data_IF_792740982352
#
_entry.id   IF_792740982352
#
_cell.length_a   1.000
_cell.length_b   1.000
_cell.length_c   1.000
_cell.angle_alpha   90.00
_cell.angle_beta   90.00
_cell.angle_gamma   90.00
#
_symmetry.space_group_name_H-M   'P 1'
#
loop_
_entity.id
_entity.type
_entity.pdbx_description
1 polymer ?
#
# COMPACT_ATOMS: atom_id res chain seq x y z
N UNK A 1 8.36 -6.58 44.20
CA UNK A 1 8.52 -4.87 44.78
C UNK A 1 7.05 -4.35 44.17
N UNK A 2 6.72 -3.53 45.28
CA UNK A 2 5.16 -3.14 45.53
C UNK A 2 5.91 -1.52 44.87
N UNK A 3 4.90 -1.40 43.87
CA UNK A 3 5.17 0.44 43.59
C UNK A 3 3.83 1.25 43.96
N UNK A 4 4.44 2.44 44.05
CA UNK A 4 3.38 3.47 43.94
C UNK A 4 2.76 3.71 43.18
N UNK A 5 1.45 4.87 42.95
CA UNK A 5 0.93 5.30 42.17
C UNK A 5 2.03 6.04 41.37
N UNK A 6 2.52 7.01 42.06
CA UNK A 6 3.51 7.87 41.06
C UNK A 6 4.73 6.99 40.56
N UNK A 7 4.82 5.98 41.00
CA UNK A 7 5.97 5.32 40.38
C UNK A 7 5.50 4.39 39.08
N UNK A 8 4.17 3.79 39.28
CA UNK A 8 3.69 3.31 38.15
C UNK A 8 3.32 4.05 36.55
N UNK A 9 3.27 5.43 37.09
CA UNK A 9 3.03 6.60 35.94
C UNK A 9 4.14 7.19 35.48
N UNK A 10 5.11 6.92 36.60
CA UNK A 10 6.83 6.99 35.55
C UNK A 10 7.35 5.94 35.03
N UNK A 11 7.24 4.98 35.25
CA UNK A 11 7.70 3.88 34.61
C UNK A 11 7.98 3.82 33.19
N UNK A 12 9.37 4.25 32.78
CA UNK A 12 9.98 4.23 31.67
C UNK A 12 9.80 3.28 30.57
N UNK A 13 9.99 1.70 31.13
CA UNK A 13 9.16 0.30 29.80
C UNK A 13 8.70 -0.38 31.49
N UNK A 14 7.20 0.19 31.35
CA UNK A 14 6.12 -0.62 32.33
C UNK A 14 6.09 -2.34 32.11
N UNK A 15 6.43 -3.14 30.75
CA UNK A 15 6.25 -4.08 29.80
C UNK A 15 7.51 -4.91 31.16
N UNK A 16 8.65 -4.17 31.43
CA UNK A 16 9.67 -4.80 31.77
C UNK A 16 9.42 -5.50 33.71
N UNK A 17 8.81 -4.67 33.92
CA UNK A 17 8.55 -4.41 35.62
C UNK A 17 7.06 -5.01 36.05
N UNK A 18 6.16 -4.82 34.83
CA UNK A 18 4.90 -5.85 35.26
C UNK A 18 4.75 -6.73 34.10
N UNK A 19 5.98 -7.67 33.46
CA UNK A 19 5.73 -8.44 32.80
C UNK A 19 5.25 -9.94 33.26
N UNK A 20 5.03 -10.43 34.56
CA UNK A 20 4.23 -11.39 34.87
C UNK A 20 3.21 -11.18 35.49
N UNK A 21 3.09 -12.76 35.55
CA UNK A 21 1.05 -12.62 36.66
C UNK A 21 1.56 -12.07 37.81
N UNK A 22 2.43 -12.58 38.66
CA UNK A 22 3.08 -12.21 39.89
C UNK A 22 2.83 -10.51 40.37
N UNK A 23 3.64 -9.86 39.48
CA UNK A 23 3.82 -8.46 39.25
C UNK A 23 2.79 -7.49 39.35
N UNK A 24 2.02 -8.19 38.18
CA UNK A 24 -0.06 -7.75 38.18
C UNK A 24 -0.28 -7.96 39.74
N UNK A 25 0.06 -9.06 40.06
CA UNK A 25 -1.24 -9.25 41.06
C UNK A 25 -0.60 -8.53 42.46
N UNK A 26 0.99 -8.37 42.53
CA UNK A 26 1.45 -7.87 43.87
C UNK A 26 1.27 -6.02 43.77
N UNK A 27 0.60 -5.89 42.47
CA UNK A 27 0.22 -4.08 42.25
C UNK A 27 -1.44 -3.91 42.17
N UNK A 28 -2.04 -5.41 42.13
CA UNK A 28 -3.27 -5.08 41.83
C UNK A 28 -3.92 -3.55 42.58
N UNK A 29 -3.92 -3.61 43.45
CA UNK A 29 -4.58 -2.75 44.41
C UNK A 29 -4.57 -1.17 43.72
N UNK A 30 -2.84 -1.10 43.75
CA UNK A 30 -3.08 0.43 43.14
C UNK A 30 -3.07 0.27 41.82
N UNK A 31 -2.84 -0.54 40.66
CA UNK A 31 -3.48 -0.36 39.49
C UNK A 31 -5.10 -0.60 39.01
N UNK A 32 -6.17 -0.92 40.34
CA UNK A 32 -7.53 -0.52 39.94
C UNK A 32 -7.59 0.73 40.93
N UNK A 33 -6.67 1.80 41.28
CA UNK A 33 -6.85 2.67 41.71
C UNK A 33 -6.55 3.83 40.54
N UNK A 34 -6.07 3.54 39.51
CA UNK A 34 -5.62 4.33 38.78
C UNK A 34 -7.08 5.07 38.17
N UNK A 35 -7.00 5.98 37.70
CA UNK A 35 -8.03 6.75 36.68
C UNK A 35 -8.35 5.77 35.25
N UNK A 36 -9.51 5.35 34.49
CA UNK A 36 -9.31 5.25 33.38
C UNK A 36 -8.36 5.73 32.52
N UNK A 37 -8.21 6.98 31.78
CA UNK A 37 -7.21 7.41 31.09
C UNK A 37 -5.68 6.52 31.41
N UNK A 38 -5.53 6.78 32.74
CA UNK A 38 -3.96 6.05 33.16
C UNK A 38 -4.00 4.47 33.00
N UNK A 39 -4.54 4.06 33.64
CA UNK A 39 -5.24 2.36 33.00
C UNK A 39 -5.06 2.16 31.65
N UNK A 40 -5.43 2.93 30.60
CA UNK A 40 -5.59 2.76 29.63
C UNK A 40 -4.04 3.40 28.68
N UNK A 41 -3.59 4.21 29.42
CA UNK A 41 -2.25 4.57 28.80
C UNK A 41 -1.21 3.68 29.29
N UNK A 42 -0.98 3.37 30.62
CA UNK A 42 -0.79 2.26 31.29
C UNK A 42 -0.49 0.59 30.23
N UNK A 43 -1.63 0.24 29.89
CA UNK A 43 -1.86 -1.26 29.46
C UNK A 43 -1.43 -1.48 27.83
N UNK A 44 -1.44 0.75 27.12
CA UNK A 44 -1.02 0.79 26.01
C UNK A 44 0.39 0.62 26.03
N UNK A 45 1.02 1.32 26.88
CA UNK A 45 2.45 0.75 27.08
C UNK A 45 3.08 -0.08 27.35
N UNK A 46 2.69 -1.03 28.25
CA UNK A 46 2.99 -2.37 28.80
C UNK A 46 2.66 -3.15 27.07
N UNK A 47 1.82 -3.18 26.30
CA UNK A 47 1.25 -4.16 25.01
C UNK A 47 2.14 -3.35 23.81
N UNK A 48 2.46 -2.19 23.83
CA UNK A 48 3.55 -2.10 22.98
C UNK A 48 5.02 -1.98 22.80
N UNK A 49 5.03 -2.12 24.54
CA UNK A 49 6.45 -2.12 24.81
C UNK A 49 6.52 -4.36 25.08
N UNK A 50 5.88 -4.75 24.49
CA UNK A 50 6.06 -6.47 24.71
C UNK A 50 6.36 -7.00 23.42
N UNK A 51 7.76 -7.75 23.49
CA UNK A 51 8.29 -8.39 21.96
C UNK A 51 7.60 -9.22 22.02
N UNK A 52 7.59 -9.00 20.26
CA UNK A 52 6.56 -10.60 19.76
C UNK A 52 6.79 -11.75 20.30
N UNK A 53 8.19 -12.37 20.65
CA UNK A 53 8.33 -13.59 20.87
C UNK A 53 7.64 -13.95 22.25
N UNK A 54 7.79 -13.09 22.86
CA UNK A 54 6.45 -13.16 24.70
C UNK A 54 5.20 -12.61 24.85
N UNK A 55 4.94 -12.25 23.59
CA UNK A 55 3.63 -11.69 23.17
C UNK A 55 2.39 -12.86 23.82
N UNK A 56 2.37 -13.56 22.91
CA UNK A 56 1.19 -15.37 23.16
C UNK A 56 1.86 -15.71 24.65
N UNK A 57 3.01 -15.71 25.14
CA UNK A 57 2.70 -16.42 26.58
C UNK A 57 2.28 -15.22 27.51
N UNK A 58 2.52 -13.99 27.37
CA UNK A 58 1.87 -13.14 28.08
C UNK A 58 0.10 -13.01 27.96
N UNK A 59 -0.24 -13.35 27.15
CA UNK A 59 -1.51 -14.04 27.11
C UNK A 59 -1.98 -15.03 28.82
N UNK A 60 -1.23 -15.78 28.94
CA UNK A 60 -1.26 -16.54 29.76
C UNK A 60 -0.84 -15.76 31.35
N UNK A 61 -0.04 -15.15 31.04
CA UNK A 61 -0.22 -14.30 32.69
C UNK A 61 -1.69 -13.44 32.70
N UNK A 62 -2.10 -12.48 31.53
CA UNK A 62 -3.34 -12.13 31.26
C UNK A 62 -4.62 -12.46 32.28
N UNK A 63 -4.46 -13.91 31.46
CA UNK A 63 -5.45 -15.02 31.99
C UNK A 63 -5.93 -15.57 33.32
N UNK A 64 -4.37 -15.90 33.51
CA UNK A 64 -4.49 -16.30 35.43
C UNK A 64 -4.84 -15.09 35.69
N UNK A 65 -4.61 -14.21 35.58
CA UNK A 65 -5.31 -12.78 36.74
C UNK A 65 -6.40 -12.35 36.56
N UNK A 66 -6.79 -12.90 35.77
CA UNK A 66 -8.63 -12.91 35.49
C UNK A 66 -9.39 -13.64 36.18
N UNK A 67 -9.03 -14.92 36.13
CA UNK A 67 -9.47 -15.86 36.86
C UNK A 67 -9.59 -15.52 38.68
N UNK A 68 -8.88 -14.39 39.17
CA UNK A 68 -8.68 -13.91 40.40
C UNK A 68 -9.82 -12.76 40.74
N UNK A 69 -9.76 -11.77 39.70
CA UNK A 69 -10.80 -11.25 39.82
C UNK A 69 -11.65 -10.69 38.71
N UNK A 70 -12.55 -11.03 39.16
CA UNK A 70 -14.11 -11.41 39.01
C UNK A 70 -14.72 -9.79 38.42
N UNK A 71 -13.92 -8.45 39.19
CA UNK A 71 -14.52 -7.85 38.37
C UNK A 71 -14.22 -6.95 36.98
N UNK A 72 -15.18 -6.09 36.33
CA UNK A 72 -15.61 -5.83 34.61
C UNK A 72 -14.68 -3.97 34.82
N UNK A 73 -14.29 -3.56 36.20
CA UNK A 73 -13.95 -2.26 36.20
C UNK A 73 -12.07 -2.01 36.82
N UNK A 74 -11.57 -3.57 36.91
CA UNK A 74 -9.89 -3.72 36.99
C UNK A 74 -9.33 -3.60 35.68
N UNK A 75 -8.02 -2.75 36.64
CA UNK A 75 -6.78 -2.48 35.72
C UNK A 75 -6.91 -4.19 34.71
N UNK A 76 -6.60 -5.51 34.94
CA UNK A 76 -6.64 -6.58 34.33
C UNK A 76 -7.86 -6.44 32.95
N UNK A 77 -9.19 -6.13 32.95
CA UNK A 77 -9.69 -5.83 31.88
C UNK A 77 -9.66 -5.43 31.01
N UNK A 78 -9.14 -3.52 31.18
CA UNK A 78 -8.27 -2.96 30.57
C UNK A 78 -6.96 -3.36 29.45
N UNK A 79 -6.42 -4.13 30.22
CA UNK A 79 -5.19 -4.74 29.58
C UNK A 79 -5.42 -5.29 29.28
N UNK A 80 -6.30 -6.85 29.45
CA UNK A 80 -7.10 -8.23 28.38
C UNK A 80 -7.59 -7.30 26.89
N UNK A 81 -8.13 -6.26 27.34
CA UNK A 81 -8.80 -5.16 26.08
C UNK A 81 -7.71 -4.97 25.40
N UNK A 82 -6.67 -4.03 25.64
CA UNK A 82 -5.42 -3.93 25.03
C UNK A 82 -4.85 -4.70 24.08
N UNK A 83 -4.93 -6.05 25.22
CA UNK A 83 -4.08 -7.17 24.04
C UNK A 83 -4.98 -7.66 22.77
N UNK A 84 -6.21 -7.87 23.23
CA UNK A 84 -6.70 -8.65 22.51
C UNK A 84 -6.65 -7.18 21.06
N UNK A 85 -7.04 -5.94 21.23
CA UNK A 85 -6.59 -4.95 20.56
C UNK A 85 -5.34 -5.45 19.04
N UNK A 86 -4.25 -5.32 19.98
CA UNK A 86 -2.81 -5.95 19.34
C UNK A 86 -2.84 -7.21 18.54
N UNK A 87 -4.03 -8.08 19.39
CA UNK A 87 -4.07 -9.64 18.85
C UNK A 87 -4.52 -9.42 17.41
N UNK A 88 -5.65 -8.87 17.63
CA UNK A 88 -7.13 -8.85 16.21
C UNK A 88 -5.85 -7.88 15.33
N UNK A 89 -4.84 -6.78 15.46
CA UNK A 89 -4.32 -6.02 14.30
C UNK A 89 -2.84 -6.93 13.79
N UNK A 90 -2.22 -7.69 14.87
CA UNK A 90 -1.17 -8.40 14.25
C UNK A 90 -2.26 -9.63 12.98
N UNK A 91 -3.16 -10.06 13.48
CA UNK A 91 -3.97 -11.54 12.55
C UNK A 91 -4.81 -10.67 11.46
N UNK A 92 -4.16 -9.89 11.03
CA UNK A 92 -4.60 -8.92 9.51
C UNK A 92 -3.25 -9.01 8.88
N UNK A 93 -2.13 -9.20 9.45
CA UNK A 93 -0.80 -9.43 8.55
C UNK A 93 -0.39 -11.27 8.77
N UNK A 94 -0.70 -11.70 9.66
CA UNK A 94 -0.70 -13.29 10.06
C UNK A 94 -1.30 -14.31 8.61
N UNK A 95 -0.23 -14.48 7.64
CA UNK A 95 -0.78 -15.19 6.62
C UNK A 95 -1.31 -16.48 6.74
N UNK A 96 -1.99 -16.79 8.44
CA UNK A 96 -2.82 -18.29 8.28
C UNK A 96 -3.60 -17.90 8.59
N UNK A 97 -4.42 -16.44 8.27
CA UNK A 97 -5.45 -16.10 8.50
C UNK A 97 -6.47 -16.00 7.17
N UNK A 98 -6.47 -17.03 6.97
CA UNK A 98 -7.75 -16.87 5.41
C UNK A 98 -8.89 -15.61 5.26
N UNK A 99 -9.61 -14.88 6.61
CA UNK A 99 -10.23 -14.02 6.57
C UNK A 99 -10.35 -12.81 6.98
N UNK A 100 -9.10 -12.10 7.15
CA UNK A 100 -8.67 -10.41 7.75
C UNK A 100 -9.87 -9.85 8.09
N UNK A 101 -10.53 -9.58 6.71
CA UNK A 101 -11.62 -8.75 6.71
C UNK A 101 -12.68 -9.38 7.59
N UNK A 102 -13.24 -10.62 8.23
CA UNK A 102 -14.25 -10.61 9.26
C UNK A 102 -13.94 -9.59 10.34
N UNK A 103 -12.75 -8.94 10.86
CA UNK A 103 -12.63 -7.96 12.08
C UNK A 103 -14.00 -7.14 11.82
N UNK A 104 -13.92 -7.08 10.55
CA UNK A 104 -14.86 -5.21 9.31
C UNK A 104 -15.99 -5.64 9.71
N UNK A 105 -16.89 -6.77 9.82
CA UNK A 105 -17.75 -7.64 9.01
C UNK A 105 -18.98 -8.36 10.47
N UNK A 106 -19.93 -8.04 10.17
CA UNK A 106 -21.10 -8.73 11.39
C UNK A 106 -20.88 -7.92 12.44
N UNK A 107 -21.19 -9.15 13.51
CA UNK A 107 -20.96 -9.67 15.34
C UNK A 107 -19.50 -9.45 15.35
N UNK A 108 -18.54 -9.39 14.88
CA UNK A 108 -16.85 -9.28 14.96
C UNK A 108 -16.95 -7.65 14.89
N UNK A 109 -17.36 -6.93 13.79
CA UNK A 109 -17.37 -5.71 14.10
C UNK A 109 -17.51 -4.55 15.52
N UNK A 110 -16.60 -4.74 16.10
CA UNK A 110 -16.66 -3.83 17.48
C UNK A 110 -15.67 -2.39 17.20
N UNK A 111 -16.01 -1.56 17.04
CA UNK A 111 -14.75 -0.38 16.92
C UNK A 111 -14.05 0.75 18.65
N UNK A 112 -15.10 0.31 19.55
CA UNK A 112 -15.24 0.54 20.87
C UNK A 112 -13.83 0.18 21.37
N UNK A 113 -13.31 -0.75 21.31
CA UNK A 113 -11.75 -1.19 21.60
C UNK A 113 -10.60 -0.26 21.06
N UNK A 114 -10.65 0.11 20.02
CA UNK A 114 -9.72 0.68 18.35
C UNK A 114 -9.94 1.56 19.31
N UNK A 115 -10.88 2.35 19.17
CA UNK A 115 -11.08 4.00 19.76
C UNK A 115 -10.58 4.47 21.05
N UNK A 116 -11.01 3.40 21.86
CA UNK A 116 -10.37 3.39 23.18
C UNK A 116 -8.60 3.42 23.50
N UNK A 117 -8.06 2.64 22.24
CA UNK A 117 -6.65 1.74 22.18
C UNK A 117 -6.46 2.77 21.08
N UNK A 118 -6.99 3.81 20.55
CA UNK A 118 -6.14 4.68 19.48
C UNK A 118 -4.38 4.51 18.90
N UNK A 119 -4.00 5.55 20.24
CA UNK A 119 -1.97 5.23 19.99
C UNK A 119 -2.06 4.08 19.99
N UNK A 120 -2.68 2.79 20.62
CA UNK A 120 -1.61 1.87 20.30
C UNK A 120 -2.14 0.92 18.71
N UNK A 121 -3.40 1.09 18.35
CA UNK A 121 -3.50 0.70 17.17
C UNK A 121 -2.88 1.69 16.31
N UNK A 122 -2.65 2.92 16.11
CA UNK A 122 -1.91 3.87 14.94
C UNK A 122 -0.19 3.58 15.33
N UNK A 123 0.29 3.09 16.23
CA UNK A 123 1.67 2.69 16.72
C UNK A 123 1.90 1.05 16.07
N UNK A 124 1.04 0.79 15.74
CA UNK A 124 0.78 -0.96 15.69
C UNK A 124 0.63 -0.85 13.89
N UNK A 125 -0.33 -0.35 13.32
CA UNK A 125 -0.60 0.37 11.92
C UNK A 125 0.39 0.89 11.14
N UNK A 126 1.14 2.02 11.88
CA UNK A 126 2.50 2.46 10.89
C UNK A 126 3.74 1.83 10.20
N UNK A 127 3.75 1.89 9.40
CA UNK A 127 4.22 1.26 7.97
C UNK A 127 3.87 -0.13 7.72
N UNK A 128 2.84 -0.46 7.95
CA UNK A 128 2.49 -1.89 7.74
C UNK A 128 1.02 -1.33 6.90
N UNK A 129 0.77 -0.17 6.59
CA UNK A 129 -0.83 -0.07 6.03
C UNK A 129 -1.19 -0.36 4.49
N UNK A 130 0.50 -0.25 4.01
CA UNK A 130 0.26 -0.75 2.62
C UNK A 130 0.10 -2.95 2.38
N UNK A 131 0.85 -3.32 3.29
CA UNK A 131 0.96 -4.47 3.15
C UNK A 131 -0.84 -5.06 3.75
N UNK A 132 -1.32 -4.45 4.90
CA UNK A 132 -2.83 -4.91 5.28
C UNK A 132 -3.77 -4.43 4.31
N UNK A 133 -3.46 -3.21 3.75
CA UNK A 133 -4.56 -2.74 2.53
C UNK A 133 -4.58 -3.88 1.06
N UNK A 134 -3.11 -4.16 0.84
CA UNK A 134 -3.05 -5.37 -0.54
C UNK A 134 -3.57 -6.85 0.62
N UNK A 135 -3.56 -6.97 1.34
CA UNK A 135 -4.09 -8.28 1.75
C UNK A 135 -5.47 -8.29 2.13
N UNK A 136 -5.84 -7.36 2.32
CA UNK A 136 -7.79 -7.07 2.06
C UNK A 136 -8.35 -7.15 1.02
N UNK A 137 -7.00 -6.21 0.15
CA UNK A 137 -8.01 -6.24 -1.43
C UNK A 137 -7.95 -8.06 -1.95
N UNK A 138 -6.51 -8.71 -1.94
CA UNK A 138 -7.12 -10.06 -1.98
C UNK A 138 -7.69 -11.19 -1.83
N UNK A 139 -8.26 -11.12 0.12
CA UNK A 139 -9.06 -11.96 0.90
C UNK A 139 -10.53 -11.26 0.87
N UNK A 140 -10.68 -10.10 0.57
CA UNK A 140 -12.38 -9.59 0.44
C UNK A 140 -12.89 -10.20 -0.57
N UNK A 141 -14.30 -10.27 -0.17
CA UNK A 141 -15.48 -10.96 -1.70
C UNK A 141 -15.90 -9.70 -2.07
N UNK A 142 -16.07 -9.19 -3.74
CA UNK A 142 -16.85 -7.75 -4.25
C UNK A 142 -17.47 -7.74 -3.28
N UNK A 143 -18.78 -8.12 -3.01
CA UNK A 143 -20.08 -8.09 -2.54
C UNK A 143 -19.72 -7.44 -0.72
N UNK A 144 -18.62 -7.25 -0.22
CA UNK A 144 -17.95 -7.13 1.12
C UNK A 144 -17.32 -5.62 1.01
N UNK A 145 -16.23 -5.45 0.13
CA UNK A 145 -15.49 -4.61 -0.22
C UNK A 145 -16.08 -2.87 0.12
N UNK A 146 -17.49 -2.58 -0.04
CA UNK A 146 -17.96 -0.92 0.04
C UNK A 146 -17.86 -1.61 1.73
N UNK A 147 -18.43 -2.28 2.43
CA UNK A 147 -18.74 -2.45 4.00
C UNK A 147 -17.57 -2.47 4.70
N UNK A 148 -16.30 -3.57 4.38
CA UNK A 148 -15.24 -2.90 4.68
C UNK A 148 -14.87 -2.05 5.03
N UNK A 149 -14.38 -1.30 3.81
CA UNK A 149 -14.23 0.12 3.55
C UNK A 149 -14.49 1.26 4.38
N UNK A 150 -16.34 1.06 4.88
CA UNK A 150 -16.76 1.69 5.27
C UNK A 150 -16.58 1.58 6.85
N UNK A 151 -16.82 0.51 7.60
CA UNK A 151 -16.22 -0.08 8.31
C UNK A 151 -15.06 0.40 9.33
N UNK A 152 -14.10 0.19 8.53
CA UNK A 152 -12.39 0.42 8.63
C UNK A 152 -12.50 1.96 8.30
N UNK A 153 -13.17 2.94 8.12
CA UNK A 153 -12.96 4.21 7.83
C UNK A 153 -13.47 4.67 9.38
N UNK A 154 -15.04 3.79 10.17
CA UNK A 154 -15.41 4.08 11.30
C UNK A 154 -14.24 3.98 12.75
N UNK A 155 -13.62 2.53 12.30
CA UNK A 155 -12.96 1.91 13.21
C UNK A 155 -11.31 2.72 13.46
N UNK A 156 -10.93 3.17 12.39
CA UNK A 156 -9.46 4.08 12.46
C UNK A 156 -9.80 5.56 11.66
N UNK A 157 -10.60 6.51 12.30
CA UNK A 157 -11.23 7.83 11.51
C UNK A 157 -9.88 8.56 11.61
N UNK A 158 -9.44 9.36 10.06
CA UNK A 158 -8.69 9.92 10.00
C UNK A 158 -7.33 9.21 10.06
N UNK A 159 -7.42 7.81 9.50
CA UNK A 159 -6.22 7.31 9.53
C UNK A 159 -5.85 6.61 8.08
N UNK A 160 -4.35 6.59 7.84
CA UNK A 160 -4.03 6.28 6.15
C UNK A 160 -4.39 4.88 5.56
N UNK A 161 -4.81 3.99 6.47
CA UNK A 161 -4.93 2.52 6.40
C UNK A 161 -6.28 2.42 5.80
N UNK A 162 -7.31 4.00 5.94
CA UNK A 162 -8.56 3.50 5.10
C UNK A 162 -8.45 4.01 3.81
N UNK A 163 -7.62 5.47 3.25
CA UNK A 163 -7.51 5.74 2.58
C UNK A 163 -6.48 4.35 1.55
N UNK A 164 -5.58 3.89 1.72
CA UNK A 164 -4.86 3.11 1.27
C UNK A 164 -5.44 1.52 0.88
N UNK A 165 -6.63 1.37 2.19
CA UNK A 165 -7.48 0.33 1.26
C UNK A 165 -8.42 0.26 0.30
N UNK A 166 -8.52 1.69 0.42
CA UNK A 166 -9.92 1.87 -0.91
C UNK A 166 -9.14 2.03 -2.36
N UNK A 167 -7.64 2.68 -2.04
CA UNK A 167 -6.72 2.10 -2.89
C UNK A 167 -6.91 1.37 -3.88
N UNK A 168 -6.38 0.01 -2.98
CA UNK A 168 -6.46 -1.48 -2.51
C UNK A 168 -7.39 -2.12 -3.46
N UNK A 169 -8.42 -1.71 -3.34
CA UNK A 169 -10.08 -2.19 -3.48
C UNK A 169 -10.11 -1.92 -4.90
N UNK A 170 -10.36 -0.60 -5.11
CA UNK A 170 -10.15 0.26 -6.69
C UNK A 170 -9.78 -0.29 -7.45
N UNK A 171 -8.13 -0.55 -7.32
CA UNK A 171 -7.18 -1.38 -7.71
C UNK A 171 -7.59 -2.70 -7.97
N UNK A 172 -7.81 -3.04 -7.60
CA UNK A 172 -8.49 -4.65 -7.67
C UNK A 172 -9.55 -4.57 -8.56
N UNK A 173 -10.38 -4.12 -8.39
CA UNK A 173 -11.51 -4.12 -9.41
C UNK A 173 -11.21 -3.67 -10.83
N UNK A 174 -10.23 -2.59 -11.04
CA UNK A 174 -9.42 -2.28 -11.87
C UNK A 174 -8.64 -3.58 -12.92
N UNK A 175 -8.24 -4.37 -12.18
CA UNK A 175 -7.33 -5.41 -12.34
C UNK A 175 -9.07 -6.16 -13.03
N UNK A 176 -9.53 -6.84 -12.00
CA UNK A 176 -10.64 -7.73 -12.78
C UNK A 176 -11.23 -7.16 -13.89
N UNK A 177 -11.59 -6.08 -13.84
CA UNK A 177 -12.74 -5.93 -14.64
C UNK A 177 -11.85 -5.24 -16.33
N UNK A 178 -10.88 -4.35 -16.25
CA UNK A 178 -9.79 -3.85 -17.02
C UNK A 178 -9.16 -4.88 -17.30
N UNK A 179 -7.97 -5.29 -16.87
CA UNK A 179 -6.98 -6.05 -17.02
C UNK A 179 -6.92 -7.05 -17.56
N UNK A 180 -7.82 -8.06 -16.97
CA UNK A 180 -8.16 -9.57 -17.29
C UNK A 180 -9.18 -9.21 -18.05
N UNK A 181 -10.21 -8.18 -18.25
CA UNK A 181 -11.22 -8.35 -19.15
C UNK A 181 -11.05 -7.80 -20.70
N UNK A 182 -11.51 -7.88 -21.49
CA UNK A 182 -11.60 -7.92 -22.78
C UNK A 182 -10.58 -6.57 -23.65
N UNK A 183 -10.63 -5.97 -22.60
CA UNK A 183 -9.79 -4.43 -23.31
C UNK A 183 -8.78 -4.38 -22.46
N UNK A 184 -7.52 -4.93 -21.80
CA UNK A 184 -6.58 -4.68 -21.26
C UNK A 184 -6.27 -3.57 -20.90
N UNK A 185 -6.05 -2.55 -22.29
CA UNK A 185 -5.46 -1.08 -22.71
C UNK A 185 -5.69 -0.28 -22.02
N UNK A 186 -7.50 -0.21 -21.60
CA UNK A 186 -8.29 0.83 -21.10
C UNK A 186 -7.78 0.79 -19.13
N UNK A 187 -7.06 -0.51 -18.39
CA UNK A 187 -6.49 -0.26 -17.37
C UNK A 187 -5.27 1.32 -17.27
N UNK A 188 -4.56 1.13 -18.42
CA UNK A 188 -3.55 1.79 -18.26
C UNK A 188 -4.04 3.70 -18.72
N UNK A 189 -4.56 3.55 -19.67
CA UNK A 189 -5.58 4.91 -19.90
C UNK A 189 -6.33 5.22 -19.07
N UNK A 190 -6.91 4.57 -18.01
CA UNK A 190 -8.07 5.03 -16.60
C UNK A 190 -7.33 5.95 -15.85
N UNK A 191 -8.47 7.27 -15.55
CA UNK A 191 -8.00 8.06 -15.27
C UNK A 191 -7.77 7.59 -13.25
N UNK A 192 -7.86 6.50 -12.79
CA UNK A 192 -7.85 5.87 -11.75
C UNK A 192 -6.32 5.13 -11.37
N UNK A 193 -5.81 5.10 -12.97
CA UNK A 193 -4.25 4.60 -12.80
C UNK A 193 -2.84 5.22 -12.31
N UNK A 194 -2.63 4.73 -11.39
CA UNK A 194 -1.21 5.32 -11.14
C UNK A 194 -0.45 4.10 -10.86
N UNK A 195 1.77 4.75 -11.61
CA UNK A 195 2.17 4.16 -11.50
C UNK A 195 3.05 3.50 -10.03
N UNK A 196 2.43 4.38 -9.01
CA UNK A 196 3.26 4.46 -7.61
C UNK A 196 2.05 3.21 -6.85
N UNK A 197 0.86 3.64 -7.52
CA UNK A 197 -0.29 2.61 -6.89
C UNK A 197 -0.22 0.89 -7.78
N UNK A 198 0.52 1.04 -8.43
CA UNK A 198 0.55 -0.41 -9.12
C UNK A 198 1.94 -0.81 -8.33
N UNK A 199 3.12 0.26 -8.24
CA UNK A 199 4.15 -0.35 -7.30
C UNK A 199 3.87 -1.01 -6.10
N UNK A 200 2.99 -0.14 -5.57
CA UNK A 200 2.63 -0.41 -3.87
C UNK A 200 1.90 -1.65 -3.78
N UNK A 201 1.01 -2.15 -4.62
CA UNK A 201 0.61 -2.93 -4.54
C UNK A 201 0.73 -4.01 -5.25
N UNK A 202 2.21 -4.38 -5.95
CA UNK A 202 3.03 -5.15 -6.77
C UNK A 202 2.65 -6.72 -6.20
N UNK A 203 2.05 -7.33 -5.03
CA UNK A 203 2.20 -8.52 -5.12
C UNK A 203 0.67 -9.01 -5.02
N UNK A 204 -0.33 -7.65 -5.22
CA UNK A 204 -1.89 -8.21 -5.96
C UNK A 204 -1.88 -8.42 -7.22
N UNK A 205 -0.56 -7.34 -7.91
CA UNK A 205 -0.97 -8.23 -9.34
C UNK A 205 0.06 -9.33 -9.34
N UNK A 206 1.14 -9.77 -8.70
CA UNK A 206 1.40 -11.31 -8.28
C UNK A 206 0.92 -12.19 -8.31
N UNK A 207 0.13 -11.67 -7.27
CA UNK A 207 -1.41 -13.17 -7.29
C UNK A 207 -1.97 -13.41 -7.89
N UNK A 208 -2.72 -12.12 -8.59
CA UNK A 208 -3.98 -12.00 -9.42
C UNK A 208 -3.66 -12.55 -10.80
N UNK A 209 -2.63 -11.73 -11.04
CA UNK A 209 -1.89 -12.42 -13.01
C UNK A 209 -1.33 -13.72 -12.94
N UNK A 210 -0.93 -13.71 -12.14
CA UNK A 210 -0.28 -15.34 -12.27
C UNK A 210 -1.13 -16.08 -13.20
N UNK A 211 -0.34 -16.83 -14.30
CA UNK A 211 -0.56 -17.67 -15.74
C UNK A 211 -1.54 -17.38 -16.96
N UNK A 212 -1.69 -16.07 -16.43
CA UNK A 212 -2.61 -14.75 -17.41
C UNK A 212 -1.45 -13.96 -18.25
N UNK A 213 -0.63 -13.79 -17.85
CA UNK A 213 0.09 -12.79 -18.57
C UNK A 213 0.12 -12.64 -20.24
N UNK A 214 0.58 -14.22 -20.25
CA UNK A 214 0.60 -14.23 -21.56
C UNK A 214 -0.47 -13.84 -22.68
N UNK A 215 -1.36 -14.38 -22.22
CA UNK A 215 -3.16 -13.50 -23.05
C UNK A 215 -3.09 -12.67 -22.57
N UNK A 216 -3.13 -11.51 -21.44
CA UNK A 216 -2.83 -10.09 -21.73
C UNK A 216 -2.03 -9.46 -22.16
N UNK A 217 -0.63 -10.09 -22.95
CA UNK A 217 0.43 -9.60 -23.51
C UNK A 217 0.04 -9.58 -25.37
N UNK A 218 -0.83 -11.14 -25.53
CA UNK A 218 -1.81 -10.85 -26.78
C UNK A 218 -2.88 -10.00 -27.14
N UNK A 219 -3.89 -10.05 -26.26
CA UNK A 219 -4.87 -8.72 -26.21
C UNK A 219 -4.66 -7.63 -26.24
N UNK A 220 -3.22 -7.20 -26.06
CA UNK A 220 -2.22 -6.11 -25.74
C UNK A 220 -2.17 -6.04 -27.67
N UNK A 221 -1.42 -6.79 -28.17
CA UNK A 221 -1.05 -7.12 -29.51
C UNK A 221 -1.39 -6.90 -30.30
N UNK A 222 -3.14 -7.41 -30.49
CA UNK A 222 -4.40 -6.84 -31.27
C UNK A 222 -5.40 -5.52 -31.10
N UNK A 223 -4.58 -4.38 -30.64
CA UNK A 223 -4.61 -2.82 -30.51
C UNK A 223 -4.46 -2.58 -31.73
N UNK A 224 -5.80 -1.87 -32.52
CA UNK A 224 -5.58 -1.25 -33.76
C UNK A 224 -4.83 -0.12 -33.33
N UNK A 225 -4.90 0.51 -32.20
CA UNK A 225 -4.12 2.21 -32.29
C UNK A 225 -2.74 1.88 -31.70
N UNK A 226 -1.87 1.92 -33.02
CA UNK A 226 -0.69 2.31 -32.59
C UNK A 226 0.17 3.12 -31.75
N UNK A 227 -0.82 4.43 -31.27
CA UNK A 227 -0.26 5.22 -30.36
C UNK A 227 -0.68 4.95 -28.94
N UNK A 228 -1.82 4.42 -29.17
CA UNK A 228 -2.80 3.15 -27.60
C UNK A 228 -1.50 2.74 -27.03
N UNK A 229 -0.83 1.48 -28.96
CA UNK A 229 -0.11 0.40 -27.89
C UNK A 229 1.58 0.72 -27.65
N UNK A 230 2.01 2.10 -27.97
CA UNK A 230 2.77 3.04 -27.55
C UNK A 230 3.05 3.19 -26.16
N UNK A 231 1.78 3.49 -26.13
CA UNK A 231 1.31 4.05 -24.48
C UNK A 231 1.63 3.19 -23.82
N UNK A 232 0.74 2.36 -23.94
CA UNK A 232 0.90 1.09 -22.90
C UNK A 232 2.28 0.24 -22.51
N UNK A 233 3.24 0.30 -23.84
CA UNK A 233 4.14 -0.02 -23.57
C UNK A 233 5.06 0.61 -23.00
N UNK A 234 5.07 2.00 -23.08
CA UNK A 234 5.50 2.77 -22.13
C UNK A 234 5.42 2.79 -20.76
N UNK A 235 4.34 2.60 -20.06
CA UNK A 235 3.66 2.37 -19.02
C UNK A 235 3.86 1.08 -18.54
N UNK A 236 3.72 -0.24 -18.85
CA UNK A 236 4.76 -1.15 -19.09
C UNK A 236 6.21 -1.32 -18.52
N UNK A 237 7.11 -0.78 -19.15
CA UNK A 237 8.18 -0.29 -18.79
C UNK A 237 8.61 0.68 -18.00
N UNK A 238 7.72 1.21 -17.46
CA UNK A 238 8.00 1.89 -16.19
C UNK A 238 7.69 1.33 -15.08
N UNK A 239 6.75 0.42 -15.25
CA UNK A 239 6.58 -0.67 -13.99
C UNK A 239 7.58 -1.81 -13.77
N UNK A 240 7.92 -2.27 -14.91
CA UNK A 240 9.63 -2.86 -14.72
C UNK A 240 10.93 -2.37 -14.24
N UNK A 241 11.15 -1.38 -13.80
CA UNK A 241 12.67 -0.47 -13.40
C UNK A 241 13.34 -1.50 -12.29
N UNK A 242 12.99 -2.95 -12.13
CA UNK A 242 14.11 -3.21 -11.62
C UNK A 242 14.15 -4.14 -12.34
N UNK A 243 15.33 -4.36 -13.05
CA UNK A 243 15.93 -5.25 -13.82
C UNK A 243 16.33 -6.43 -13.56
N UNK A 244 15.84 -6.52 -12.26
CA UNK A 244 16.34 -8.27 -11.76
C UNK A 244 15.07 -8.76 -11.12
N UNK A 245 13.81 -8.46 -11.22
CA UNK A 245 12.51 -9.29 -10.92
C UNK A 245 12.20 -10.43 -12.19
N UNK A 246 12.36 -11.19 -12.42
CA UNK A 246 11.76 -12.16 -13.72
C UNK A 246 10.21 -12.41 -13.25
N UNK A 247 10.53 -12.33 -11.74
CA UNK A 247 9.05 -13.10 -11.55
C UNK A 247 7.67 -11.33 -11.27
N UNK A 248 8.33 -10.63 -11.90
CA UNK A 248 7.52 -9.08 -12.47
C UNK A 248 6.20 -9.20 -13.20
N UNK A 249 4.63 -9.22 -13.21
CA UNK A 249 3.72 -9.57 -13.66
C UNK A 249 4.10 -8.48 -15.42
N UNK A 250 4.15 -7.39 -14.75
CA UNK A 250 3.94 -6.32 -16.06
C UNK A 250 5.64 -6.50 -16.93
N UNK A 251 6.79 -6.89 -16.72
CA UNK A 251 7.58 -7.73 -17.68
C UNK A 251 7.24 -8.53 -18.05
N UNK A 252 6.74 -9.72 -17.74
CA UNK A 252 6.12 -10.96 -18.27
C UNK A 252 5.08 -10.55 -19.68
N UNK A 253 4.42 -9.84 -18.94
CA UNK A 253 2.64 -9.07 -20.42
C UNK A 253 3.89 -8.39 -21.09
N UNK A 254 5.06 -7.44 -21.18
CA UNK A 254 5.64 -6.77 -22.01
C UNK A 254 6.46 -7.83 -23.05
N UNK A 255 6.89 -8.98 -22.51
CA UNK A 255 7.62 -10.06 -23.29
C UNK A 255 6.99 -10.69 -23.95
N UNK A 256 5.65 -10.67 -23.61
CA UNK A 256 4.88 -11.68 -24.63
C UNK A 256 4.28 -10.45 -25.65
N UNK A 257 4.11 -9.08 -25.35
CA UNK A 257 3.75 -8.51 -26.21
C UNK A 257 4.58 -8.50 -27.45
N UNK A 258 6.11 -8.10 -26.80
CA UNK A 258 7.10 -8.01 -28.02
C UNK A 258 7.38 -9.27 -28.55
N UNK A 259 7.31 -10.49 -28.20
CA UNK A 259 7.34 -11.97 -28.57
C UNK A 259 5.71 -12.12 -30.08
N UNK A 260 4.85 -11.81 -29.98
CA UNK A 260 3.72 -11.59 -30.52
C UNK A 260 4.23 -10.73 -32.14
N UNK A 261 4.57 -9.34 -31.95
CA UNK A 261 4.80 -8.48 -32.38
C UNK A 261 6.31 -9.37 -33.74
N UNK A 262 6.91 -9.61 -33.13
CA UNK A 262 8.20 -10.42 -33.79
C UNK A 262 7.41 -11.08 -35.03
N UNK A 263 6.65 -12.27 -34.36
CA UNK A 263 6.32 -13.62 -35.11
C UNK A 263 5.37 -12.91 -36.52
N UNK A 264 4.68 -11.81 -36.13
CA UNK A 264 3.42 -11.03 -37.04
C UNK A 264 4.23 -10.69 -37.87
N UNK A 265 5.43 -10.07 -37.72
CA UNK A 265 6.50 -9.17 -38.60
C UNK A 265 7.13 -10.44 -39.30
N UNK A 266 7.32 -11.27 -39.06
CA UNK A 266 8.03 -12.37 -39.84
C UNK A 266 6.79 -13.13 -40.41
N UNK A 267 5.29 -13.23 -40.34
CA UNK A 267 4.11 -13.96 -41.26
C UNK A 267 4.06 -13.03 -42.57
N UNK A 268 4.32 -11.30 -42.24
CA UNK A 268 3.89 -10.36 -43.46
C UNK A 268 5.31 -10.25 -43.72
N UNK A 269 6.16 -10.46 -43.59
CA UNK A 269 7.54 -10.24 -44.35
C UNK A 269 7.80 -11.61 -45.55
N UNK A 270 7.03 -13.02 -45.24
CA UNK A 270 7.40 -13.94 -46.12
C UNK A 270 6.63 -14.13 -47.33
N UNK A 271 5.84 -12.84 -47.67
CA UNK A 271 5.05 -12.87 -48.71
C UNK A 271 5.09 -11.53 -49.65
N UNK A 272 6.34 -11.62 -50.31
CA UNK A 272 6.66 -10.59 -51.25
C UNK A 272 7.94 -11.36 -52.16
N UNK A 273 7.91 -12.90 -52.43
CA UNK A 273 9.15 -13.02 -53.22
C UNK A 273 8.50 -13.19 -54.74
N UNK A 274 9.10 -11.89 -55.05
CA UNK A 274 8.47 -11.57 -56.72
C UNK A 274 9.69 -12.12 -57.55
N UNK A 275 9.54 -13.08 -58.26
CA UNK A 275 10.26 -13.96 -59.23
C UNK A 275 10.85 -13.38 -60.49
N UNK A 276 10.71 -12.05 -60.90
CA UNK A 276 11.36 -11.76 -61.95
C UNK A 276 12.35 -10.58 -61.78
N UNK A 277 13.36 -11.17 -61.73
CA UNK A 277 14.55 -9.85 -61.05
C UNK A 277 16.10 -10.50 -61.71
N UNK A 278 16.47 -11.36 -63.03
CA UNK A 278 17.75 -11.44 -63.35
C UNK A 278 18.16 -10.68 -64.32
N UNK A 279 19.46 -10.06 -63.88
CA UNK A 279 20.13 -9.41 -64.82
C UNK A 279 20.44 -8.01 -65.03
N UNK A 280 21.25 -7.26 -64.42
CA UNK A 280 22.38 -6.88 -65.30
C UNK A 280 23.84 -5.95 -64.24
N UNK A 281 24.41 -6.28 -65.06
CA UNK A 281 26.09 -6.51 -64.55
C UNK A 281 27.24 -4.91 -64.29
N UNK A 282 27.98 -4.96 -63.25
CA UNK A 282 28.99 -4.10 -63.24
C UNK A 282 29.30 -2.43 -62.96
N UNK A 283 29.22 -2.11 -62.32
CA UNK A 283 30.96 -1.84 -62.11
C UNK A 283 31.03 -0.07 -62.21
N UNK A 284 32.34 0.36 -61.66
CA UNK A 284 32.03 1.38 -60.57
C UNK A 284 33.30 2.72 -60.99
N UNK A 285 32.94 3.49 -59.66
CA UNK A 285 33.90 4.64 -59.86
C UNK A 285 33.76 5.41 -58.14
N UNK A 286 34.66 5.41 -57.75
CA UNK A 286 35.38 6.53 -56.61
C UNK A 286 36.21 7.20 -57.18
N UNK A 287 36.55 8.48 -56.19
CA UNK A 287 36.15 9.41 -55.52
C UNK A 287 36.58 11.05 -55.88
N UNK A 288 36.14 11.62 -54.98
CA UNK A 288 36.71 13.20 -54.91
C UNK A 288 36.25 13.79 -53.92
N UNK A 289 37.30 14.12 -52.48
CA UNK A 289 37.04 14.88 -50.99
C UNK A 289 36.97 15.89 -51.34
N UNK A 290 36.97 17.33 -50.67
CA UNK A 290 37.22 18.04 -49.98
C UNK A 290 36.24 18.93 -49.14
N UNK A 291 36.32 18.99 -48.37
CA UNK A 291 36.26 20.24 -47.24
C UNK A 291 37.24 21.26 -47.04
N UNK A 292 37.15 22.36 -46.30
CA UNK A 292 36.31 23.28 -46.17
C UNK A 292 36.73 24.65 -46.13
N UNK A 293 35.35 25.41 -45.92
CA UNK A 293 35.56 26.98 -44.96
C UNK A 293 34.51 27.81 -44.84
N UNK A 294 34.83 28.13 -42.93
CA UNK A 294 34.79 29.28 -42.17
C UNK A 294 34.05 30.43 -43.33
N UNK A 295 33.61 31.76 -42.50
CA UNK A 295 32.77 32.13 -40.74
C UNK A 295 32.14 32.89 -41.52
N UNK A 296 31.44 33.88 -39.92
CA UNK A 296 30.89 35.14 -39.98
C UNK A 296 29.72 35.76 -41.22
N UNK A 297 28.71 36.56 -40.34
CA UNK A 297 28.53 37.14 -39.68
C UNK A 297 26.98 37.69 -39.55
N UNK A 298 26.86 37.55 -38.07
CA UNK A 298 26.17 38.42 -37.31
C UNK A 298 24.32 39.16 -37.38
N UNK A 299 24.12 39.18 -35.75
CA UNK A 299 23.10 39.95 -35.62
C UNK A 299 21.27 39.75 -35.97
N UNK A 300 20.27 39.55 -35.53
CA UNK A 300 20.28 39.86 -34.21
C UNK A 300 18.70 40.11 -33.19
N UNK A 301 18.79 39.09 -32.21
CA UNK A 301 17.67 39.60 -31.24
C UNK A 301 17.73 39.02 -29.95
N UNK A 302 18.05 39.60 -28.87
CA UNK A 302 18.13 39.00 -27.36
C UNK A 302 16.85 39.84 -26.92
N UNK A 303 16.51 38.66 -25.51
CA UNK A 303 16.08 38.96 -24.92
C UNK A 303 14.32 39.47 -24.74
N UNK A 304 13.89 38.08 -23.55
CA UNK A 304 13.17 38.48 -22.10
C UNK A 304 12.87 37.12 -21.64
N UNK A 305 13.55 37.46 -20.17
CA UNK A 305 13.05 36.33 -19.30
C UNK A 305 13.23 36.83 -17.91
N UNK A 306 12.34 36.95 -17.45
CA UNK A 306 12.08 36.95 -15.56
C UNK A 306 11.90 38.39 -15.03
N UNK A 307 10.16 38.15 -14.85
CA UNK A 307 10.15 38.91 -13.58
C UNK A 307 8.57 37.88 -13.29
N UNK A 308 8.27 37.38 -11.94
CA UNK A 308 7.61 37.29 -11.03
C UNK A 308 7.48 36.57 -9.92
N UNK A 309 7.77 37.50 -9.16
CA UNK A 309 8.12 37.78 -7.69
C UNK A 309 7.04 37.76 -6.82
N UNK A 310 7.14 37.12 -5.81
CA UNK A 310 5.72 36.80 -4.98
C UNK A 310 5.57 37.77 -4.17
N UNK A 311 4.07 38.36 -4.03
CA UNK A 311 3.85 39.55 -2.79
C UNK A 311 2.99 38.46 -1.72
N UNK A 312 3.68 38.38 -0.38
CA UNK A 312 3.55 38.14 0.61
C UNK A 312 2.99 39.11 1.61
N UNK A 313 1.31 39.24 1.51
CA UNK A 313 0.92 39.89 2.74
C UNK A 313 0.12 39.59 3.14
N UNK A 314 0.12 38.50 4.31
CA UNK A 314 -0.48 38.71 5.62
C UNK A 314 -1.20 39.93 6.44
N UNK A 315 -2.46 40.19 6.09
CA UNK A 315 -3.24 41.37 6.94
C UNK A 315 -3.86 40.21 8.14
N UNK A 316 -3.31 39.74 9.24
CA UNK A 316 -4.19 39.92 10.33
C UNK A 316 -5.46 40.54 10.66
N UNK A 317 -6.55 39.75 10.94
CA UNK A 317 -8.01 40.49 11.80
C UNK A 317 -8.45 39.56 12.27
N UNK A 318 -8.50 39.55 13.66
CA UNK A 318 -8.91 38.92 15.18
C UNK A 318 -10.13 39.39 15.10
N UNK A 319 -11.24 38.57 15.17
CA UNK A 319 -12.64 38.92 15.46
C UNK A 319 -13.37 37.83 16.66
N UNK A 320 -12.85 38.47 17.85
CA UNK A 320 -13.95 37.53 18.68
C UNK A 320 -15.14 38.19 19.13
N UNK A 321 -16.62 37.48 19.24
CA UNK A 321 -17.84 38.16 19.47
C UNK A 321 -18.44 36.99 20.22
N UNK A 322 -18.25 37.19 21.73
CA UNK A 322 -19.40 37.02 22.60
C UNK A 322 -20.23 38.62 22.60
N UNK A 323 -21.43 38.29 22.90
CA UNK A 323 -22.42 37.32 23.80
C UNK A 323 -23.82 37.94 22.94
N UNK A 324 -24.79 36.92 23.29
CA UNK A 324 -26.27 37.42 24.19
C UNK A 324 -26.96 35.72 24.44
#
# INVERSE_FOLDING_TARGET
MAFTRIDIIALENPYEQLSDGDALAKNAEVLNTLSNKEQVALATNIIAACPEAKFKQYAHHIRALGNLTQSADTFHSVLSEAYQVRQRLNSLLDSRNKTPHALFLGKEFNPGPFHRFSTLAKHLLESNEPAIAERLALSVPEQDRSQVAHNLSTMFPKHILAEKTQLAFMMRRNIEKLLLGDNPEKFFTNRDYSKDTCRMFINMFRTLLKGQEETIGEKLCTIESESTRASVKRHLELLHTEVFDETNPFKLIADSLRAKESSEQKKTGSQTTNPYGYFNSRSPILPLSITPTNDTDEKERSQRKEEEEYDESTRSDSFTSTSF
#
